data_IF_141155717920
#
_entry.id   IF_141155717920
#
_cell.length_a   1.000
_cell.length_b   1.000
_cell.length_c   1.000
_cell.angle_alpha   90.00
_cell.angle_beta   90.00
_cell.angle_gamma   90.00
#
_symmetry.space_group_name_H-M   'P 1'
#
loop_
_entity.id
_entity.type
_entity.pdbx_description
1 polymer ?
#
# COMPACT_ATOMS: atom_id res chain seq x y z
N UNK A 1 -56.19 2.83 -11.25
CA UNK A 1 -54.56 1.82 -11.14
C UNK A 1 -54.03 2.51 -11.98
N UNK A 2 -53.30 3.88 -11.13
CA UNK A 2 -52.39 4.60 -11.37
C UNK A 2 -50.81 3.62 -11.56
N UNK A 3 -50.57 3.24 -12.74
CA UNK A 3 -49.14 2.95 -12.88
C UNK A 3 -48.48 4.19 -12.25
N UNK A 4 -48.02 4.29 -11.05
CA UNK A 4 -46.48 4.81 -10.74
C UNK A 4 -45.48 4.74 -12.44
N UNK A 5 -44.95 5.50 -13.01
CA UNK A 5 -43.97 5.51 -13.65
C UNK A 5 -43.09 4.99 -13.15
N UNK A 6 -41.84 4.35 -13.68
CA UNK A 6 -40.24 4.28 -13.12
C UNK A 6 -39.92 5.29 -12.71
N UNK A 7 -39.10 5.49 -11.57
CA UNK A 7 -38.40 7.00 -11.75
C UNK A 7 -37.29 6.72 -11.67
N UNK A 8 -36.65 7.25 -13.06
CA UNK A 8 -35.27 7.43 -13.51
C UNK A 8 -34.95 8.39 -12.76
N UNK A 9 -35.29 9.24 -12.71
CA UNK A 9 -34.84 10.42 -11.20
C UNK A 9 -34.01 9.54 -10.38
N UNK A 10 -34.29 8.62 -9.54
CA UNK A 10 -34.04 8.22 -8.54
C UNK A 10 -33.28 6.91 -9.05
N UNK A 11 -33.05 6.36 -10.01
CA UNK A 11 -31.84 5.43 -10.83
C UNK A 11 -30.90 6.07 -11.54
N UNK A 12 -30.89 7.64 -11.63
CA UNK A 12 -29.93 8.81 -12.12
C UNK A 12 -29.03 8.88 -10.96
N UNK A 13 -30.22 9.18 -9.88
CA UNK A 13 -29.43 9.95 -8.93
C UNK A 13 -28.52 8.62 -8.15
N UNK A 14 -29.00 7.40 -7.67
CA UNK A 14 -28.64 6.13 -7.57
C UNK A 14 -26.47 5.99 -8.59
N UNK A 15 -26.88 5.87 -9.64
CA UNK A 15 -26.07 5.95 -10.94
C UNK A 15 -24.45 6.96 -10.47
N UNK A 16 -24.99 8.34 -10.22
CA UNK A 16 -24.22 9.58 -10.04
C UNK A 16 -23.37 8.96 -7.90
N UNK A 17 -24.56 8.32 -7.63
CA UNK A 17 -23.39 8.46 -6.26
C UNK A 17 -22.87 6.93 -6.28
N UNK A 18 -23.21 5.68 -7.20
CA UNK A 18 -22.43 4.95 -7.20
C UNK A 18 -20.66 5.44 -7.97
N UNK A 19 -20.74 5.96 -8.83
CA UNK A 19 -20.11 6.82 -9.61
C UNK A 19 -19.42 7.59 -8.57
N UNK A 20 -19.12 8.41 -8.30
CA UNK A 20 -19.06 9.25 -6.87
C UNK A 20 -18.29 8.52 -5.94
N UNK A 21 -18.60 7.42 -5.16
CA UNK A 21 -18.37 6.50 -4.48
C UNK A 21 -17.01 5.62 -4.55
N UNK A 22 -17.00 4.92 -6.33
CA UNK A 22 -16.15 4.47 -7.02
C UNK A 22 -14.90 5.63 -7.28
N UNK A 23 -15.37 6.74 -7.54
CA UNK A 23 -14.22 7.90 -8.41
C UNK A 23 -13.21 7.93 -6.10
N UNK A 24 -13.64 8.16 -5.49
CA UNK A 24 -12.96 8.43 -4.36
C UNK A 24 -12.31 7.04 -3.93
N UNK A 25 -13.00 6.23 -3.86
CA UNK A 25 -11.69 4.69 -3.51
C UNK A 25 -10.82 4.69 -4.54
N UNK A 26 -10.80 4.88 -5.47
CA UNK A 26 -10.13 4.56 -6.94
C UNK A 26 -9.07 6.37 -6.32
N UNK A 27 -9.08 7.50 -5.58
CA UNK A 27 -8.02 8.35 -4.95
C UNK A 27 -7.52 7.90 -4.11
N UNK A 28 -8.62 7.25 -3.22
CA UNK A 28 -7.86 6.71 -1.62
C UNK A 28 -6.41 5.34 -2.13
N UNK A 29 -7.48 4.83 -3.28
CA UNK A 29 -6.77 3.25 -3.53
C UNK A 29 -4.78 4.06 -4.06
N UNK A 30 -5.02 5.20 -5.21
CA UNK A 30 -3.79 5.98 -5.70
C UNK A 30 -3.42 6.47 -4.84
N UNK A 31 -4.15 7.06 -3.61
CA UNK A 31 -3.23 7.87 -2.70
C UNK A 31 -2.05 6.98 -1.77
N UNK A 32 -2.62 6.10 -1.67
CA UNK A 32 -1.75 4.41 -0.78
C UNK A 32 -1.36 4.13 -1.80
N UNK A 33 -0.90 3.94 -3.08
CA UNK A 33 0.21 3.09 -4.03
C UNK A 33 0.86 4.22 -4.37
N UNK A 34 1.03 5.60 -4.03
CA UNK A 34 2.12 6.27 -4.32
C UNK A 34 3.11 6.42 -3.09
N UNK A 35 2.16 6.40 -1.64
CA UNK A 35 3.16 5.85 -0.52
C UNK A 35 4.07 4.47 -0.70
N UNK A 36 3.00 3.58 -1.02
CA UNK A 36 3.95 2.22 -1.32
C UNK A 36 5.20 2.52 -2.26
N UNK A 37 5.07 3.29 -3.91
CA UNK A 37 6.05 3.22 -4.49
C UNK A 37 7.03 4.03 -3.42
N UNK A 38 7.17 4.64 -2.86
CA UNK A 38 8.58 5.88 -2.34
C UNK A 38 8.79 4.52 -1.46
N UNK A 39 8.12 4.28 -0.20
CA UNK A 39 8.34 3.24 0.63
C UNK A 39 9.44 1.83 0.19
N UNK A 40 9.04 1.64 -1.37
CA UNK A 40 9.35 0.32 -2.23
C UNK A 40 10.85 0.48 -2.40
N UNK A 41 10.98 1.91 -2.87
CA UNK A 41 12.86 3.00 -3.02
C UNK A 41 13.31 2.97 -2.01
N UNK A 42 12.74 3.08 -0.95
CA UNK A 42 13.37 3.37 -0.05
C UNK A 42 13.60 1.62 1.00
N UNK A 43 13.16 0.86 0.64
CA UNK A 43 13.26 -1.12 1.51
C UNK A 43 14.73 -1.39 0.17
N UNK A 44 14.10 -0.92 -0.89
CA UNK A 44 15.18 -1.76 -2.04
C UNK A 44 16.35 -0.87 -1.67
N UNK A 45 16.91 0.27 -1.33
CA UNK A 45 17.95 1.31 -1.00
C UNK A 45 18.41 0.59 0.08
N UNK A 46 17.72 0.18 1.34
CA UNK A 46 18.20 -0.16 2.50
C UNK A 46 19.06 -1.65 2.53
N UNK A 47 18.27 -2.66 1.39
CA UNK A 47 18.63 -3.45 0.99
C UNK A 47 19.94 -3.68 0.07
N UNK A 48 20.01 -2.35 -0.75
CA UNK A 48 21.58 -2.37 -1.06
C UNK A 48 22.71 -1.43 0.30
N UNK A 49 21.99 -0.92 0.43
CA UNK A 49 23.45 -0.54 1.85
C UNK A 49 24.03 -1.80 2.53
N UNK A 50 22.56 -2.43 3.12
CA UNK A 50 23.30 -3.91 3.90
C UNK A 50 24.00 -4.82 2.65
N UNK A 51 23.73 -5.08 1.34
CA UNK A 51 24.69 -5.93 1.15
C UNK A 51 25.80 -4.81 0.31
N UNK A 52 25.71 -3.72 0.80
CA UNK A 52 27.30 -3.23 -0.11
C UNK A 52 28.01 -3.16 1.60
N UNK A 53 27.23 -3.28 2.67
CA UNK A 53 28.08 -3.27 3.80
C UNK A 53 29.07 -4.24 3.86
N UNK A 54 27.78 -5.47 3.74
CA UNK A 54 28.52 -7.10 4.15
C UNK A 54 29.46 -7.18 3.05
N UNK A 55 29.70 -7.20 1.80
CA UNK A 55 30.35 -6.89 0.86
C UNK A 55 31.80 -6.22 1.21
N UNK A 56 31.91 -5.09 1.71
CA UNK A 56 32.76 -4.27 2.14
C UNK A 56 33.85 -5.10 3.41
N UNK A 57 32.84 -4.85 4.17
CA UNK A 57 33.62 -5.97 5.21
C UNK A 57 34.07 -7.51 5.09
N UNK A 58 33.33 -8.10 4.17
CA UNK A 58 34.11 -9.19 3.59
C UNK A 58 35.18 -9.30 2.93
N UNK A 59 35.20 -7.99 1.91
CA UNK A 59 36.63 -8.23 1.30
C UNK A 59 37.79 -7.66 2.07
N UNK A 60 37.19 -6.80 3.51
CA UNK A 60 38.52 -6.13 4.13
C UNK A 60 38.57 -7.17 5.22
N UNK A 61 38.28 -8.50 5.57
CA UNK A 61 37.96 -9.74 6.68
C UNK A 61 37.97 -9.29 7.70
N UNK A 62 36.88 -8.42 8.24
CA UNK A 62 36.49 -7.97 8.88
C UNK A 62 34.73 -7.60 9.64
N UNK A 63 34.39 -8.86 8.92
CA UNK A 63 32.80 -8.91 8.49
C UNK A 63 32.99 -9.10 10.25
N UNK A 64 31.73 -8.34 11.26
CA UNK A 64 31.18 -8.71 12.35
C UNK A 64 29.76 -8.74 12.03
N UNK A 65 29.36 -10.06 12.68
CA UNK A 65 27.61 -10.02 13.00
C UNK A 65 27.09 -9.56 13.48
N UNK A 66 27.77 -9.05 14.68
CA UNK A 66 26.78 -8.04 15.77
C UNK A 66 27.07 -6.49 15.52
N UNK A 67 27.38 -5.60 14.23
CA UNK A 67 27.64 -4.50 13.68
C UNK A 67 25.92 -3.53 13.88
N UNK A 68 26.02 -2.82 15.47
CA UNK A 68 25.14 -1.94 15.29
C UNK A 68 24.28 -1.35 14.22
N UNK A 69 25.18 -1.02 13.28
CA UNK A 69 25.06 -0.32 12.30
C UNK A 69 24.18 -1.35 11.78
N UNK A 70 24.54 -2.82 11.15
CA UNK A 70 23.61 -3.60 10.48
C UNK A 70 22.21 -4.04 11.11
N UNK A 71 22.42 -3.83 12.36
CA UNK A 71 21.07 -4.04 13.43
C UNK A 71 19.99 -2.64 13.03
N UNK A 72 20.23 -1.64 13.17
CA UNK A 72 19.45 -0.62 12.75
C UNK A 72 19.23 -0.70 11.20
N UNK A 73 20.12 -1.17 10.22
CA UNK A 73 19.19 -1.28 8.61
C UNK A 73 18.29 -2.47 8.98
N UNK A 74 18.77 -3.50 9.42
CA UNK A 74 17.57 -4.80 9.61
C UNK A 74 16.54 -4.39 9.98
N UNK A 75 16.21 -3.51 11.16
CA UNK A 75 15.30 -2.77 11.61
C UNK A 75 14.11 -2.44 11.04
N UNK A 76 14.82 -0.77 10.22
CA UNK A 76 14.45 -0.26 9.33
C UNK A 76 14.08 -0.90 8.22
N UNK A 77 14.63 -2.09 7.85
CA UNK A 77 14.37 -3.35 6.91
C UNK A 77 12.54 -3.95 6.97
N UNK A 78 12.46 -4.43 8.18
CA UNK A 78 11.55 -5.04 9.15
C UNK A 78 10.29 -3.95 9.34
N UNK A 79 10.42 -2.71 9.90
CA UNK A 79 9.47 -1.49 9.76
C UNK A 79 8.72 -1.54 8.34
N UNK A 80 9.56 -1.22 7.26
CA UNK A 80 9.06 -0.76 6.00
C UNK A 80 8.22 -1.71 5.42
N UNK A 81 8.77 -3.16 5.30
CA UNK A 81 8.29 -4.68 4.53
C UNK A 81 6.66 -4.45 6.06
N UNK A 82 6.69 -3.85 6.64
CA UNK A 82 5.31 -4.25 8.17
C UNK A 82 4.78 -2.91 7.46
N UNK A 83 5.34 -2.09 6.87
CA UNK A 83 4.40 -0.51 6.42
C UNK A 83 3.94 -1.08 5.11
N UNK A 84 4.34 -1.82 4.10
CA UNK A 84 3.97 -2.04 2.67
C UNK A 84 2.63 -3.16 2.97
N UNK A 85 2.70 -3.91 3.98
CA UNK A 85 1.91 -5.24 4.24
C UNK A 85 0.56 -4.11 4.69
N UNK A 86 0.63 -3.42 5.70
CA UNK A 86 -0.47 -2.59 6.22
C UNK A 86 -1.29 -1.98 4.68
N UNK A 87 -0.10 -1.13 4.22
CA UNK A 87 -1.13 -0.52 3.02
C UNK A 87 -1.22 -1.46 2.23
N UNK A 88 -1.03 -2.71 1.87
CA UNK A 88 -1.75 -3.85 0.83
C UNK A 88 -2.94 -3.64 1.30
N UNK A 89 -3.17 -4.46 3.07
CA UNK A 89 -4.25 -4.58 4.01
C UNK A 89 -5.07 -3.79 3.75
N UNK A 90 -4.77 -2.60 3.91
CA UNK A 90 -5.83 -1.12 3.73
C UNK A 90 -6.41 -1.28 1.99
N UNK A 91 -5.69 -1.42 1.26
CA UNK A 91 -6.47 -1.34 -0.27
C UNK A 91 -7.24 -2.84 -0.55
N UNK A 92 -6.61 -4.00 0.32
CA UNK A 92 -7.70 -4.97 0.34
C UNK A 92 -8.94 -4.54 0.70
N UNK A 93 -8.95 -3.94 2.31
CA UNK A 93 -10.48 -3.55 2.71
C UNK A 93 -10.65 -2.62 1.84
N UNK A 94 -10.47 -1.85 1.12
CA UNK A 94 -11.53 -0.71 -0.11
C UNK A 94 -11.78 -1.72 -0.52
N UNK A 95 -11.09 -1.90 -1.44
CA UNK A 95 -12.06 -3.34 -2.11
C UNK A 95 -13.17 -3.82 -2.26
N UNK A 96 -12.86 -4.71 -0.71
CA UNK A 96 -13.90 -5.60 -0.37
C UNK A 96 -15.33 -4.85 0.18
N UNK A 97 -14.80 -3.28 0.28
CA UNK A 97 -16.10 -2.44 1.18
C UNK A 97 -17.02 -2.24 -0.14
N UNK A 98 -16.94 -2.71 -1.24
CA UNK A 98 -18.37 -2.75 -2.35
C UNK A 98 -18.76 -3.50 -2.83
N UNK A 99 -18.63 -4.92 -2.28
CA UNK A 99 -19.17 -6.22 -2.43
C UNK A 99 -20.20 -6.78 -1.79
N UNK A 100 -21.20 -5.94 -0.87
CA UNK A 100 -22.36 -5.98 -0.06
C UNK A 100 -23.33 -4.78 -1.07
N UNK A 101 -24.27 -5.71 -2.13
CA UNK A 101 -25.57 -5.60 -2.45
C UNK A 101 -26.35 -7.11 -2.12
N UNK A 102 -26.88 -7.44 -1.68
CA UNK A 102 -28.01 -8.42 -1.38
C UNK A 102 -29.19 -8.54 -2.71
#
# INVERSE_FOLDING_TARGET
MTKKEPDWKERAQDLLQMASEELKKTAEIGKKMLFASQKTTELRDYYEMLGHKVVTELRSKKLVWDDPEVKEIMEQIVEMEKGLQDIEDDVRKIKAGSTKKA
#
